data_IF_846192671440
#
_entry.id   IF_846192671440
#
_cell.length_a   1.000
_cell.length_b   1.000
_cell.length_c   1.000
_cell.angle_alpha   90.00
_cell.angle_beta   90.00
_cell.angle_gamma   90.00
#
_symmetry.space_group_name_H-M   'P 1'
#
loop_
_entity.id
_entity.type
_entity.pdbx_description
1 polymer ?
#
# COMPACT_ATOMS: atom_id res chain seq x y z
N UNK A 1 18.75 -8.83 -7.85
CA UNK A 1 19.50 -10.32 -7.15
C UNK A 1 18.21 -10.36 -6.07
N UNK A 2 17.99 -11.53 -6.05
CA UNK A 2 16.77 -11.82 -4.69
C UNK A 2 16.89 -13.00 -3.96
N UNK A 3 17.08 -12.75 -2.85
CA UNK A 3 16.83 -13.89 -1.69
C UNK A 3 16.60 -13.88 -0.33
N UNK A 4 16.26 -14.40 0.10
CA UNK A 4 15.58 -14.47 1.33
C UNK A 4 15.91 -14.67 2.27
N UNK A 5 16.18 -13.46 3.33
CA UNK A 5 17.00 -13.88 4.74
C UNK A 5 15.59 -13.30 5.89
N UNK A 6 16.20 -14.42 6.76
CA UNK A 6 15.40 -14.70 8.19
C UNK A 6 14.08 -14.58 7.31
N UNK A 7 13.16 -14.80 6.57
CA UNK A 7 11.83 -15.18 5.98
C UNK A 7 11.27 -13.88 4.94
N UNK A 8 12.75 -13.13 5.08
CA UNK A 8 11.84 -11.55 4.43
C UNK A 8 13.07 -11.44 2.65
N UNK A 9 11.74 -11.40 2.47
CA UNK A 9 12.59 -11.28 0.88
C UNK A 9 13.44 -9.95 0.62
N UNK A 10 14.28 -9.92 0.24
CA UNK A 10 15.45 -9.02 -0.23
C UNK A 10 16.11 -8.90 -1.44
N UNK A 11 15.28 -7.59 -2.27
CA UNK A 11 15.97 -7.57 -3.74
C UNK A 11 17.45 -6.44 -3.57
N UNK A 12 17.89 -6.91 -4.40
CA UNK A 12 18.96 -6.00 -4.33
C UNK A 12 19.18 -5.05 -6.09
N UNK A 13 18.87 -3.94 -6.37
CA UNK A 13 18.82 -3.67 -7.72
C UNK A 13 20.38 -3.44 -8.31
N UNK A 14 20.57 -2.98 -9.45
CA UNK A 14 21.90 -2.80 -10.00
C UNK A 14 22.26 -1.12 -9.61
N UNK A 15 21.61 -0.41 -8.87
CA UNK A 15 21.65 0.61 -8.84
C UNK A 15 22.38 0.81 -7.48
N UNK A 16 22.34 -0.16 -6.63
CA UNK A 16 23.11 0.19 -5.14
C UNK A 16 24.32 -0.32 -5.40
N UNK A 17 24.68 -1.12 -6.01
CA UNK A 17 26.04 -1.68 -6.25
C UNK A 17 26.65 -0.58 -7.06
N UNK A 18 25.87 0.57 -7.72
CA UNK A 18 26.64 1.59 -8.38
C UNK A 18 27.03 2.60 -7.42
N UNK A 19 26.01 2.84 -6.74
CA UNK A 19 26.39 4.40 -5.51
C UNK A 19 27.65 3.70 -4.61
N UNK A 20 27.32 2.34 -4.30
CA UNK A 20 28.38 1.62 -3.18
C UNK A 20 29.78 1.80 -3.78
N UNK A 21 29.99 1.69 -5.21
CA UNK A 21 30.81 2.01 -6.06
C UNK A 21 31.94 3.14 -5.80
N UNK A 22 30.56 3.96 -6.13
CA UNK A 22 30.72 5.60 -6.44
C UNK A 22 31.55 5.87 -4.93
N UNK A 23 30.97 5.94 -3.97
CA UNK A 23 30.90 6.40 -2.63
C UNK A 23 31.92 5.47 -2.11
N UNK A 24 32.56 4.63 -3.13
CA UNK A 24 33.94 3.76 -2.66
C UNK A 24 35.27 4.25 -3.36
N UNK A 25 34.93 5.00 -4.42
CA UNK A 25 36.04 5.59 -5.00
C UNK A 25 37.40 6.04 -4.05
N UNK A 26 37.33 7.38 -3.43
CA UNK A 26 38.25 7.06 -2.59
C UNK A 26 39.40 6.26 -1.81
N UNK A 27 38.35 4.83 -1.84
CA UNK A 27 39.22 4.09 -0.53
C UNK A 27 40.06 2.98 -2.08
N UNK A 28 39.16 3.15 -3.26
CA UNK A 28 39.71 2.48 -4.43
C UNK A 28 41.29 3.24 -5.03
N UNK A 29 42.00 4.79 -4.33
CA UNK A 29 42.92 5.00 -4.78
C UNK A 29 43.47 5.50 -3.48
N UNK A 30 43.46 4.71 -2.46
CA UNK A 30 44.22 5.12 -1.08
C UNK A 30 45.33 4.40 -1.66
N UNK A 31 45.69 3.22 -2.34
CA UNK A 31 47.06 2.83 -2.93
C UNK A 31 46.94 2.93 -4.21
N UNK A 32 47.87 3.31 -4.67
CA UNK A 32 48.36 3.49 -5.96
C UNK A 32 48.96 1.93 -6.40
N UNK A 33 48.34 0.97 -7.08
CA UNK A 33 48.26 -0.07 -7.93
C UNK A 33 47.09 -0.99 -7.09
N UNK A 34 47.07 -2.46 -7.62
CA UNK A 34 45.92 -3.37 -7.07
C UNK A 34 45.55 -3.52 -5.99
N UNK A 35 46.38 -3.12 -4.98
CA UNK A 35 45.95 -3.04 -3.49
C UNK A 35 44.92 -1.95 -2.95
N UNK A 36 44.27 -0.87 -3.37
CA UNK A 36 43.19 -0.86 -3.40
C UNK A 36 41.76 -0.96 -3.71
N UNK A 37 42.26 -2.42 -4.77
CA UNK A 37 41.10 -2.39 -5.04
C UNK A 37 40.05 -3.72 -3.44
N UNK A 38 41.17 -4.03 -2.83
CA UNK A 38 41.03 -4.43 -1.39
C UNK A 38 39.86 -3.70 -0.43
N UNK A 39 40.59 -2.52 -0.34
CA UNK A 39 39.57 -1.28 0.45
C UNK A 39 38.52 -0.86 0.02
N UNK A 40 38.43 -1.24 -0.98
CA UNK A 40 37.02 -0.45 -2.21
C UNK A 40 35.92 -1.67 -1.77
N UNK A 41 36.14 -3.31 -2.26
CA UNK A 41 35.58 -3.96 -2.16
C UNK A 41 34.85 -4.32 -0.54
N UNK A 42 36.29 -3.96 0.60
CA UNK A 42 35.54 -4.17 1.93
C UNK A 42 34.54 -3.01 2.17
N UNK A 43 34.87 -1.80 1.14
CA UNK A 43 33.88 -0.44 1.76
C UNK A 43 32.58 -1.17 1.06
N UNK A 44 32.33 -1.57 -0.28
CA UNK A 44 31.45 -2.08 -0.58
C UNK A 44 30.24 -3.10 0.43
N UNK A 45 30.90 -4.04 0.92
CA UNK A 45 30.77 -4.74 1.69
C UNK A 45 30.04 -4.41 2.86
N UNK A 46 30.73 -3.35 3.75
CA UNK A 46 30.75 -2.42 4.78
C UNK A 46 29.01 -2.01 4.39
N UNK A 47 28.65 -1.22 3.17
CA UNK A 47 27.60 -0.45 3.03
C UNK A 47 26.77 -1.42 3.09
N UNK A 48 26.57 -2.26 1.89
CA UNK A 48 25.76 -3.14 1.85
C UNK A 48 25.14 -3.90 3.58
N UNK A 49 26.30 -4.44 4.18
CA UNK A 49 25.81 -5.17 5.24
C UNK A 49 24.64 -3.79 6.16
N UNK A 50 25.43 -2.97 6.37
CA UNK A 50 25.30 -1.71 7.29
C UNK A 50 23.80 -1.25 6.89
N UNK A 51 23.80 -0.89 4.99
CA UNK A 51 22.68 -0.55 4.94
C UNK A 51 21.26 -1.59 5.29
N UNK A 52 21.68 -2.88 4.65
CA UNK A 52 20.61 -4.21 5.13
C UNK A 52 20.40 -4.50 6.34
N UNK A 53 21.40 -4.02 7.36
CA UNK A 53 21.11 -3.70 9.14
C UNK A 53 20.12 -2.92 9.10
N UNK A 54 20.50 -1.85 8.52
CA UNK A 54 19.18 -0.93 8.73
C UNK A 54 17.81 -0.95 8.52
N UNK A 55 17.68 -1.90 7.43
CA UNK A 55 16.44 -2.21 6.45
C UNK A 55 16.16 -2.93 7.56
N UNK A 56 16.88 -4.21 7.54
CA UNK A 56 16.25 -5.05 9.03
C UNK A 56 15.78 -5.05 10.21
N UNK A 57 16.33 -3.56 10.84
CA UNK A 57 15.80 -2.74 11.88
C UNK A 57 13.86 -2.89 11.67
N UNK A 58 13.46 -1.83 10.29
CA UNK A 58 11.97 -1.29 9.92
C UNK A 58 11.93 -2.73 9.78
N UNK A 59 12.21 -3.93 8.86
CA UNK A 59 11.22 -5.30 8.53
C UNK A 59 10.87 -5.97 9.99
N UNK A 60 11.69 -6.31 11.18
CA UNK A 60 11.98 -6.59 12.12
C UNK A 60 10.64 -5.61 12.84
N UNK A 61 10.54 -4.44 13.03
CA UNK A 61 9.47 -4.03 14.07
C UNK A 61 8.10 -3.67 13.16
N UNK A 62 8.42 -4.06 12.10
CA UNK A 62 6.90 -4.31 10.65
C UNK A 62 6.38 -5.38 11.23
N UNK A 63 7.59 -6.44 11.38
CA UNK A 63 7.27 -8.22 11.22
C UNK A 63 6.23 -8.36 12.49
N UNK A 64 6.54 -7.36 13.81
CA UNK A 64 5.90 -7.44 15.38
C UNK A 64 4.69 -7.64 14.96
N UNK A 65 3.93 -6.70 13.91
CA UNK A 65 2.61 -6.29 13.81
C UNK A 65 2.12 -7.62 12.57
N UNK A 66 2.52 -8.63 12.37
CA UNK A 66 2.26 -9.75 11.19
C UNK A 66 1.97 -9.30 10.19
N UNK A 67 2.52 -8.30 9.62
CA UNK A 67 2.52 -7.91 8.13
C UNK A 67 4.13 -8.17 7.66
N UNK A 68 4.25 -9.00 6.44
CA UNK A 68 5.33 -9.27 5.57
C UNK A 68 5.93 -7.69 5.46
N UNK A 69 6.97 -7.42 5.42
CA UNK A 69 7.85 -6.73 5.03
C UNK A 69 8.90 -7.45 3.99
N UNK A 70 8.95 -6.24 2.68
CA UNK A 70 9.74 -6.71 1.95
C UNK A 70 11.00 -5.65 1.65
N UNK A 71 12.20 -5.85 1.62
CA UNK A 71 13.64 -5.19 1.57
C UNK A 71 13.80 -4.78 -0.22
N UNK A 72 13.89 -3.68 -0.52
CA UNK A 72 14.57 -3.26 -2.13
C UNK A 72 16.29 -2.43 -1.48
N UNK A 73 17.04 -2.76 -1.89
CA UNK A 73 18.00 -1.90 -1.77
C UNK A 73 18.51 -1.18 -3.63
N UNK A 74 18.10 0.07 -3.67
CA UNK A 74 18.54 0.75 -4.45
C UNK A 74 19.22 1.87 -4.51
N UNK A 75 19.47 2.89 -5.50
CA UNK A 75 20.41 3.78 -6.06
C UNK A 75 20.61 4.55 -4.72
N UNK A 76 19.26 5.33 -3.88
CA UNK A 76 19.41 5.88 -2.71
C UNK A 76 19.54 5.31 -1.41
N UNK A 77 19.83 4.12 -1.42
CA UNK A 77 19.90 3.14 0.12
C UNK A 77 19.10 1.85 -0.15
N UNK A 78 18.42 1.96 0.81
CA UNK A 78 17.12 1.21 1.37
C UNK A 78 16.00 1.51 1.48
N UNK A 79 15.37 0.76 1.27
CA UNK A 79 13.70 0.74 1.30
C UNK A 79 12.62 -0.58 1.54
N UNK A 80 12.50 -0.14 2.96
CA UNK A 80 11.58 -1.18 2.90
C UNK A 80 10.19 -0.58 3.01
N UNK A 81 9.78 -2.30 2.33
CA UNK A 81 8.35 -1.81 1.57
C UNK A 81 7.28 -2.85 2.52
N UNK A 82 6.28 -2.18 2.92
CA UNK A 82 5.10 -3.23 3.46
C UNK A 82 3.33 -3.16 3.18
N UNK A 83 2.80 -3.84 2.78
CA UNK A 83 1.72 -3.91 2.61
C UNK A 83 0.42 -3.87 3.95
N UNK A 84 0.07 -3.15 4.46
CA UNK A 84 -0.53 -3.03 6.15
C UNK A 84 -2.23 -3.18 5.86
N UNK A 85 -2.34 -4.00 6.24
CA UNK A 85 -4.08 -4.17 5.95
C UNK A 85 -5.32 -3.73 6.47
N UNK A 86 -4.32 -2.59 7.78
CA UNK A 86 -4.68 -1.65 8.72
C UNK A 86 -3.87 -0.90 8.88
N UNK A 87 -4.67 0.39 8.76
CA UNK A 87 -3.44 1.53 9.25
C UNK A 87 -2.70 1.38 10.44
N UNK A 88 -1.71 1.47 10.46
CA UNK A 88 -0.28 1.54 12.01
C UNK A 88 -0.90 2.45 12.59
N UNK A 89 -0.93 2.51 13.89
CA UNK A 89 -1.07 3.85 14.66
C UNK A 89 0.16 4.73 14.38
N UNK A 90 0.09 5.99 14.83
CA UNK A 90 1.48 6.82 14.32
C UNK A 90 2.73 6.45 15.35
N UNK A 91 2.31 6.11 16.79
CA UNK A 91 3.63 5.52 17.05
C UNK A 91 3.87 4.20 17.02
N UNK A 92 3.66 3.54 16.03
CA UNK A 92 3.52 2.36 15.50
C UNK A 92 5.03 2.43 14.34
N UNK A 93 4.19 3.54 13.78
CA UNK A 93 4.86 4.33 12.34
C UNK A 93 6.41 5.17 12.70
N UNK A 94 6.25 5.45 14.47
CA UNK A 94 7.83 6.35 14.89
C UNK A 94 8.43 5.55 15.30
N UNK A 95 8.27 4.41 15.63
CA UNK A 95 9.08 2.85 16.43
C UNK A 95 9.40 2.47 15.34
N UNK A 96 8.95 2.48 14.03
CA UNK A 96 8.99 1.61 12.19
C UNK A 96 10.42 2.40 11.98
N UNK A 97 10.58 3.57 12.13
CA UNK A 97 11.07 4.90 11.63
C UNK A 97 12.74 4.80 12.63
N UNK A 98 12.54 4.72 13.75
CA UNK A 98 13.42 5.14 14.93
C UNK A 98 14.07 3.24 15.08
N UNK A 99 13.16 2.04 14.11
CA UNK A 99 13.93 0.30 14.39
C UNK A 99 15.61 0.68 13.48
N UNK A 100 15.34 1.24 12.30
CA UNK A 100 16.30 0.82 11.33
C UNK A 100 17.59 2.20 11.98
N UNK A 101 17.40 3.01 12.64
CA UNK A 101 18.84 3.78 12.95
C UNK A 101 19.05 3.23 14.10
N UNK A 102 18.67 2.91 14.50
CA UNK A 102 18.72 1.84 16.33
C UNK A 102 19.70 0.21 15.92
N UNK A 103 19.02 -0.11 14.82
CA UNK A 103 19.41 -1.71 14.61
C UNK A 103 21.18 -1.54 14.37
N UNK A 104 21.39 -0.02 12.95
CA UNK A 104 22.55 0.26 12.91
C UNK A 104 23.40 0.79 14.36
N UNK A 105 22.88 1.72 15.15
CA UNK A 105 23.38 1.88 16.39
C UNK A 105 24.01 0.50 17.36
N UNK A 106 22.75 -0.46 17.14
CA UNK A 106 23.71 -1.75 17.83
C UNK A 106 24.40 -2.50 17.07
N UNK A 107 24.88 -2.60 15.81
CA UNK A 107 25.86 -2.92 15.43
C UNK A 107 27.10 -2.31 15.56
N UNK A 108 27.23 -0.98 15.54
CA UNK A 108 27.97 -0.36 15.52
C UNK A 108 28.78 -0.53 16.87
N UNK A 109 28.07 -0.48 18.60
CA UNK A 109 28.20 -1.35 19.84
C UNK A 109 28.99 -2.22 19.93
N UNK A 110 28.42 -3.57 18.75
CA UNK A 110 28.97 -4.83 18.50
C UNK A 110 30.28 -4.51 18.34
N UNK A 111 30.62 -3.98 17.29
CA UNK A 111 31.64 -3.80 16.25
C UNK A 111 32.73 -3.10 17.75
N UNK A 112 32.36 -1.91 18.12
CA UNK A 112 33.17 -1.08 19.35
C UNK A 112 32.99 -2.23 19.99
N UNK A 113 32.29 -2.96 20.72
CA UNK A 113 32.74 -4.12 21.89
C UNK A 113 34.10 -4.99 21.48
N UNK A 114 33.93 -5.32 20.18
CA UNK A 114 35.17 -6.47 19.40
C UNK A 114 36.27 -5.71 19.74
N UNK A 115 36.18 -4.60 19.03
CA UNK A 115 37.56 -3.32 18.69
C UNK A 115 38.31 -3.55 19.99
N UNK A 116 37.44 -2.86 20.71
CA UNK A 116 37.79 -2.76 22.61
C UNK A 116 38.33 -3.71 22.96
N UNK A 117 37.80 -4.88 23.28
CA UNK A 117 37.71 -6.43 24.24
C UNK A 117 38.81 -7.44 23.14
N UNK A 118 38.80 -7.12 21.70
CA UNK A 118 39.51 -8.34 21.04
C UNK A 118 40.60 -7.68 20.48
N UNK A 119 40.19 -6.97 19.43
CA UNK A 119 41.44 -6.08 18.35
C UNK A 119 42.50 -5.25 18.93
N UNK A 120 41.94 -4.37 19.93
CA UNK A 120 43.02 -3.99 20.99
C UNK A 120 43.95 -4.37 22.38
N UNK A 121 43.70 -5.65 22.26
CA UNK A 121 44.64 -6.50 22.88
C UNK A 121 45.65 -7.26 21.97
N UNK A 122 45.34 -7.05 20.55
CA UNK A 122 46.44 -7.47 19.66
C UNK A 122 47.81 -6.50 19.89
N UNK A 123 48.53 -7.22 19.54
CA UNK A 123 50.08 -6.63 19.66
C UNK A 123 50.00 -5.83 17.94
N UNK A 124 49.30 -6.54 17.06
CA UNK A 124 49.52 -5.92 15.96
C UNK A 124 47.96 -6.51 14.79
N UNK A 125 46.90 -4.92 14.55
CA UNK A 125 46.04 -5.35 14.17
C UNK A 125 45.91 -4.91 12.38
N UNK A 126 45.86 -6.10 11.45
CA UNK A 126 46.14 -6.19 10.01
C UNK A 126 45.10 -4.85 9.48
N UNK A 127 45.53 -4.17 8.58
CA UNK A 127 45.40 -2.95 8.28
C UNK A 127 43.88 -3.12 7.59
N UNK A 128 43.50 -4.19 6.67
CA UNK A 128 41.96 -4.45 6.40
C UNK A 128 41.03 -4.83 7.45
N UNK A 129 41.76 -5.52 8.38
CA UNK A 129 40.57 -5.46 9.53
C UNK A 129 39.84 -4.06 10.49
N UNK A 130 41.36 -3.47 10.57
CA UNK A 130 41.01 -2.06 11.24
C UNK A 130 40.17 -1.25 10.44
N UNK A 131 40.61 -1.44 8.80
CA UNK A 131 39.67 -0.74 7.76
C UNK A 131 38.52 -0.55 8.06
N UNK A 132 38.13 -2.69 7.99
CA UNK A 132 36.52 -1.92 8.15
C UNK A 132 35.84 -2.00 9.41
N UNK A 133 36.65 -2.17 10.75
CA UNK A 133 36.16 -1.87 11.81
C UNK A 133 36.01 -0.11 11.52
N UNK A 134 36.64 0.07 11.15
CA UNK A 134 36.42 2.21 11.10
C UNK A 134 35.59 2.24 10.55
N UNK A 135 35.35 2.03 8.94
CA UNK A 135 34.21 2.17 7.94
C UNK A 135 32.82 1.62 9.16
N UNK A 136 32.71 0.85 9.32
CA UNK A 136 31.24 0.06 10.26
C UNK A 136 31.04 0.37 11.66
N UNK A 137 32.00 1.67 11.76
CA UNK A 137 31.67 2.49 12.74
C UNK A 137 30.83 3.79 12.29
N UNK A 138 31.54 4.11 11.63
CA UNK A 138 31.52 5.64 10.90
C UNK A 138 30.05 5.68 9.53
N UNK A 139 29.81 4.09 9.16
CA UNK A 139 28.68 4.27 8.48
C UNK A 139 27.09 4.00 9.39
N UNK A 140 27.33 2.97 10.16
CA UNK A 140 26.55 2.86 11.26
C UNK A 140 26.08 3.95 12.48
N UNK A 141 27.22 4.69 12.61
CA UNK A 141 26.85 5.59 13.88
C UNK A 141 26.75 7.44 12.99
N UNK A 142 27.27 7.63 12.28
CA UNK A 142 27.02 8.55 11.30
C UNK A 142 26.40 8.88 10.52
N UNK A 143 26.38 7.98 9.56
CA UNK A 143 24.76 7.69 8.64
C UNK A 143 23.50 7.91 9.76
N UNK A 144 23.60 6.65 10.83
CA UNK A 144 22.58 6.78 11.24
C UNK A 144 21.93 8.34 12.05
N UNK A 145 23.11 8.56 12.51
CA UNK A 145 22.37 9.90 13.02
C UNK A 145 22.19 10.67 11.71
N UNK A 146 22.58 10.74 10.55
CA UNK A 146 21.78 11.44 9.38
C UNK A 146 20.45 11.15 9.39
N UNK A 147 20.23 10.13 9.14
CA UNK A 147 19.18 9.38 9.15
C UNK A 147 17.65 9.87 10.23
N UNK A 148 18.45 10.03 11.16
CA UNK A 148 17.57 11.44 12.23
C UNK A 148 17.27 12.49 12.07
N UNK A 149 18.16 12.90 11.17
CA UNK A 149 17.76 14.27 11.05
C UNK A 149 16.14 14.52 10.47
N UNK A 150 15.42 15.95 10.84
CA UNK A 150 14.07 15.59 10.77
C UNK A 150 13.48 16.17 9.11
N UNK A 151 14.01 15.66 8.45
CA UNK A 151 14.01 15.59 6.55
C UNK A 151 13.26 14.77 5.83
N UNK A 152 12.29 14.94 5.58
CA UNK A 152 11.88 13.80 4.41
C UNK A 152 12.56 13.81 3.11
N UNK A 153 12.78 12.21 2.90
CA UNK A 153 12.14 11.02 2.99
C UNK A 153 13.37 10.58 4.35
N UNK A 154 13.94 10.83 4.69
CA UNK A 154 14.90 10.47 6.08
C UNK A 154 13.82 9.98 6.83
N UNK A 155 14.13 9.08 8.12
CA UNK A 155 13.45 8.35 9.17
C UNK A 155 13.27 9.23 10.06
N UNK A 156 14.10 10.17 10.33
CA UNK A 156 14.06 11.25 11.20
C UNK A 156 12.69 12.33 10.70
N UNK A 157 13.02 12.26 9.65
CA UNK A 157 11.22 13.04 9.00
C UNK A 157 10.33 12.04 8.74
N UNK A 158 10.61 11.50 8.67
CA UNK A 158 9.01 10.22 8.57
C UNK A 158 8.69 10.42 10.19
N UNK A 159 9.31 10.38 11.31
CA UNK A 159 9.55 10.32 13.12
C UNK A 159 8.94 11.95 13.51
N UNK A 160 8.63 12.48 12.35
CA UNK A 160 8.60 14.42 12.63
C UNK A 160 7.26 14.21 11.96
N UNK A 161 6.91 13.57 11.28
CA UNK A 161 5.31 13.51 10.34
C UNK A 161 4.39 12.55 11.16
N UNK A 162 4.51 11.63 12.01
CA UNK A 162 4.05 11.00 12.41
C UNK A 162 3.68 11.55 13.85
N UNK A 163 4.20 12.05 14.80
CA UNK A 163 4.70 12.85 16.09
C UNK A 163 3.78 13.81 15.57
N UNK A 164 3.38 15.26 14.55
CA UNK A 164 3.15 15.95 14.37
C UNK A 164 1.78 15.70 14.11
N UNK A 165 1.49 14.08 13.18
CA UNK A 165 0.44 14.13 12.64
C UNK A 165 -0.27 14.97 11.55
N UNK A 166 -1.44 13.88 10.52
CA UNK A 166 -1.75 14.32 9.15
C UNK A 166 -2.33 15.67 9.70
N UNK A 167 -2.85 16.71 10.63
CA UNK A 167 -3.66 17.86 10.86
C UNK A 167 -2.39 19.03 10.46
N UNK A 168 -0.97 18.73 10.44
CA UNK A 168 0.20 19.65 11.00
C UNK A 168 1.41 18.87 9.72
N UNK A 169 0.58 18.14 8.64
CA UNK A 169 1.61 17.94 7.66
C UNK A 169 2.24 19.21 6.95
N UNK A 170 1.44 20.66 6.41
CA UNK A 170 2.26 21.63 6.20
C UNK A 170 3.52 22.14 7.22
N UNK A 171 3.13 21.82 8.61
CA UNK A 171 4.20 21.97 9.37
C UNK A 171 6.02 21.04 9.34
N UNK A 172 5.13 19.84 9.19
CA UNK A 172 6.10 18.78 8.94
C UNK A 172 7.17 19.02 7.60
N UNK A 173 6.54 19.84 6.89
CA UNK A 173 7.13 19.94 5.62
C UNK A 173 7.79 21.33 5.45
N UNK A 174 7.32 22.35 6.23
CA UNK A 174 8.15 23.01 6.75
C UNK A 174 9.50 22.96 7.32
N UNK A 175 9.20 22.55 8.29
CA UNK A 175 10.09 21.62 9.36
C UNK A 175 12.15 21.35 8.48
N UNK A 176 10.93 20.08 8.05
CA UNK A 176 11.42 19.77 6.73
C UNK A 176 12.56 20.10 5.87
N UNK A 177 11.71 21.34 5.28
CA UNK A 177 12.36 21.81 4.37
C UNK A 177 13.90 23.11 4.88
N UNK A 178 13.42 23.55 5.62
CA UNK A 178 13.79 24.69 7.10
C UNK A 178 15.29 23.74 6.78
N UNK A 179 15.55 22.73 7.81
CA UNK A 179 16.48 21.94 8.13
C UNK A 179 17.17 21.80 6.93
N UNK A 180 16.13 20.81 5.79
CA UNK A 180 17.11 20.56 4.83
C UNK A 180 18.10 21.24 3.80
N UNK A 181 17.55 22.50 3.56
CA UNK A 181 18.08 23.36 3.57
C UNK A 181 19.36 24.29 3.99
N UNK A 182 19.12 24.38 5.72
CA UNK A 182 20.18 24.42 6.19
C UNK A 182 21.46 23.82 6.45
N UNK A 183 20.86 21.99 6.41
CA UNK A 183 21.98 21.19 6.11
C UNK A 183 22.53 20.80 4.63
N UNK A 184 21.95 21.36 4.59
CA UNK A 184 22.77 21.29 2.83
C UNK A 184 23.64 22.25 2.50
N UNK A 185 23.45 23.18 2.91
CA UNK A 185 24.38 24.53 2.72
C UNK A 185 25.30 24.38 3.76
N UNK A 186 25.08 23.92 5.10
CA UNK A 186 26.45 23.10 5.95
C UNK A 186 27.50 22.13 4.80
N UNK A 187 26.88 21.10 4.57
CA UNK A 187 27.49 20.61 3.46
C UNK A 187 28.40 20.78 2.26
N UNK A 188 27.64 21.82 1.48
CA UNK A 188 27.99 22.46 0.48
C UNK A 188 29.07 23.67 0.64
N UNK A 189 29.51 23.87 2.46
CA UNK A 189 30.05 24.84 2.69
C UNK A 189 31.89 23.56 3.26
N UNK A 190 30.90 22.59 3.43
CA UNK A 190 32.11 21.64 3.83
C UNK A 190 32.78 20.92 2.88
N UNK A 191 32.31 20.93 1.72
CA UNK A 191 33.15 20.68 0.34
C UNK A 191 32.10 18.78 0.24
N UNK A 192 31.17 18.65 1.38
CA UNK A 192 30.66 17.25 0.68
C UNK A 192 29.66 17.67 -0.33
N UNK A 193 29.69 17.92 -1.68
CA UNK A 193 28.35 17.55 -2.76
C UNK A 193 27.54 16.23 -2.66
N UNK A 194 28.08 15.80 -2.10
CA UNK A 194 26.90 14.34 -2.17
C UNK A 194 26.17 14.72 -1.14
N UNK A 195 26.25 14.82 0.45
CA UNK A 195 25.35 15.20 1.52
C UNK A 195 24.25 16.57 0.90
N UNK A 196 25.21 17.26 0.14
CA UNK A 196 24.38 18.55 0.45
C UNK A 196 23.42 18.59 -0.86
N UNK A 197 23.82 17.64 -2.00
CA UNK A 197 22.80 16.88 -3.09
C UNK A 197 21.54 16.22 -2.16
N UNK A 198 21.99 15.13 -1.24
CA UNK A 198 21.02 14.49 -0.55
C UNK A 198 19.88 15.05 0.56
N UNK A 199 20.25 16.33 0.90
CA UNK A 199 20.05 17.30 1.65
C UNK A 199 18.98 18.18 1.25
N UNK A 200 20.07 18.35 -0.02
CA UNK A 200 18.88 19.62 -0.86
C UNK A 200 17.53 18.77 -1.24
N UNK A 201 17.92 17.66 -2.08
CA UNK A 201 16.76 16.63 -2.98
C UNK A 201 15.55 16.67 -1.92
N UNK A 202 15.97 16.20 -0.50
CA UNK A 202 14.93 16.12 0.22
C UNK A 202 13.91 17.32 1.03
N UNK A 203 15.05 18.50 0.83
CA UNK A 203 14.03 19.75 1.09
C UNK A 203 13.60 20.25 -0.24
N UNK A 204 13.92 19.88 -1.23
CA UNK A 204 13.13 20.23 -2.84
C UNK A 204 12.08 19.44 -2.52
N UNK A 205 12.02 17.92 -1.74
CA UNK A 205 11.06 17.41 -2.25
C UNK A 205 9.95 17.92 -1.14
N UNK A 206 10.19 18.43 0.12
CA UNK A 206 9.67 19.24 1.09
C UNK A 206 8.85 20.38 0.86
N UNK A 207 9.40 21.29 -0.27
CA UNK A 207 8.79 22.60 -0.73
C UNK A 207 7.84 21.92 -1.45
N UNK A 208 8.04 20.49 -2.86
CA UNK A 208 7.14 20.30 -3.53
C UNK A 208 5.76 19.80 -2.59
N UNK A 209 5.76 19.24 -1.43
CA UNK A 209 4.85 18.82 -0.98
C UNK A 209 3.87 20.44 0.07
N UNK A 210 5.00 21.01 0.24
CA UNK A 210 4.11 22.30 0.47
C UNK A 210 3.30 23.29 -0.36
N UNK A 211 4.09 23.27 -1.84
CA UNK A 211 3.39 23.39 -3.14
C UNK A 211 2.17 23.30 -3.61
N UNK A 212 2.13 21.65 -3.40
CA UNK A 212 0.99 20.92 -3.64
C UNK A 212 -0.22 20.95 -2.44
N UNK A 213 0.47 21.27 -0.92
CA UNK A 213 -0.43 21.60 0.40
C UNK A 213 -0.64 23.17 0.74
N UNK A 214 -0.53 24.53 -0.43
CA UNK A 214 0.38 25.24 0.38
C UNK A 214 -0.96 26.35 -0.52
N UNK A 215 -2.00 26.07 -1.22
CA UNK A 215 -3.16 26.67 -1.24
C UNK A 215 -4.58 26.23 -0.24
N UNK A 216 -5.35 26.59 0.25
CA UNK A 216 -6.60 26.94 0.35
C UNK A 216 -7.59 26.20 -0.71
N UNK A 217 -7.25 25.14 -1.41
CA UNK A 217 -7.66 24.73 -2.37
C UNK A 217 -8.99 24.29 -1.98
N UNK A 218 -9.93 24.46 -2.77
CA UNK A 218 -11.36 24.06 -3.17
C UNK A 218 -10.74 22.34 -3.68
N UNK A 219 -11.28 21.37 -3.36
CA UNK A 219 -10.74 20.29 -3.60
C UNK A 219 -10.55 19.80 -5.53
N UNK A 220 -10.76 20.85 -6.38
CA UNK A 220 -10.89 21.10 -7.38
C UNK A 220 -9.36 20.93 -8.55
N UNK A 221 -8.28 21.41 -7.50
CA UNK A 221 -7.57 21.71 -8.80
C UNK A 221 -6.20 20.69 -7.87
N UNK A 222 -6.46 19.81 -7.09
CA UNK A 222 -5.41 18.67 -7.00
C UNK A 222 -5.17 16.90 -8.14
N UNK A 223 -5.42 17.47 -9.24
CA UNK A 223 -4.95 16.02 -9.57
C UNK A 223 -3.79 16.55 -10.97
N UNK A 224 -2.91 15.85 -11.06
CA UNK A 224 -1.98 15.57 -12.19
C UNK A 224 -2.63 16.84 -13.26
N UNK A 225 -1.93 17.79 -13.77
CA UNK A 225 -2.34 18.91 -14.59
C UNK A 225 -2.35 17.34 -15.98
N UNK A 226 -3.16 16.96 -16.42
CA UNK A 226 -3.70 16.04 -17.83
C UNK A 226 -2.95 16.85 -18.95
N UNK A 227 -2.53 16.33 -20.11
CA UNK A 227 -1.54 16.87 -20.89
C UNK A 227 -2.88 17.99 -21.53
N UNK A 228 -2.42 19.21 -21.45
CA UNK A 228 -3.56 20.66 -21.37
C UNK A 228 -5.00 20.00 -21.96
N UNK A 229 -6.34 19.68 -21.26
CA UNK A 229 -7.30 19.38 -21.64
C UNK A 229 -7.93 20.35 -21.73
N UNK A 230 -8.52 21.03 -23.05
CA UNK A 230 -9.03 21.79 -23.15
C UNK A 230 -9.83 22.23 -22.30
N UNK A 231 -10.11 22.95 -21.72
CA UNK A 231 -10.57 23.52 -19.99
C UNK A 231 -12.41 22.98 -20.20
N UNK A 232 -12.82 22.00 -19.97
CA UNK A 232 -14.15 21.66 -20.27
C UNK A 232 -15.07 22.87 -20.20
N UNK A 233 -15.68 22.98 -20.72
CA UNK A 233 -16.85 23.94 -21.15
C UNK A 233 -17.30 24.29 -19.65
N UNK A 234 -17.37 24.77 -18.79
CA UNK A 234 -18.23 25.17 -17.82
C UNK A 234 -19.87 24.67 -17.70
N UNK A 235 -20.06 23.43 -17.43
CA UNK A 235 -21.90 23.47 -17.15
C UNK A 235 -22.41 24.48 -16.31
N UNK A 236 -23.95 24.47 -16.99
CA UNK A 236 -25.04 26.02 -16.54
C UNK A 236 -25.62 25.22 -15.42
N UNK A 237 -25.42 25.91 -13.97
CA UNK A 237 -26.44 25.17 -12.81
C UNK A 237 -27.99 24.51 -13.50
N UNK A 238 -28.89 25.43 -14.14
CA UNK A 238 -29.90 24.89 -14.96
C UNK A 238 -29.17 23.36 -15.60
N UNK A 239 -28.14 23.10 -16.79
CA UNK A 239 -27.85 21.79 -16.93
C UNK A 239 -27.71 20.74 -15.86
N UNK A 240 -26.90 21.20 -14.94
CA UNK A 240 -26.81 20.36 -13.87
C UNK A 240 -27.42 20.04 -12.77
N UNK A 241 -28.85 20.53 -12.94
CA UNK A 241 -29.80 20.63 -12.21
C UNK A 241 -30.41 18.88 -12.54
N UNK A 242 -30.63 19.39 -13.96
CA UNK A 242 -31.27 18.62 -15.24
C UNK A 242 -30.74 16.98 -15.02
N UNK A 243 -29.08 16.70 -15.27
CA UNK A 243 -28.50 16.01 -14.88
C UNK A 243 -28.07 14.90 -13.48
N UNK A 244 -28.49 15.88 -12.93
CA UNK A 244 -28.41 15.24 -11.36
C UNK A 244 -29.81 14.85 -10.92
N UNK A 245 -30.85 15.39 -11.16
CA UNK A 245 -32.37 15.13 -11.24
C UNK A 245 -32.37 13.17 -11.83
N UNK A 246 -31.58 13.20 -13.24
CA UNK A 246 -31.86 12.27 -13.95
C UNK A 246 -30.74 11.48 -13.52
N UNK A 247 -29.51 11.76 -13.22
CA UNK A 247 -29.14 10.54 -11.48
C UNK A 247 -29.55 10.02 -10.94
N UNK A 248 -30.53 10.71 -10.22
CA UNK A 248 -31.31 10.49 -8.77
C UNK A 248 -32.74 9.18 -9.30
N UNK A 249 -32.95 9.71 -10.62
CA UNK A 249 -34.24 9.21 -11.69
C UNK A 249 -33.69 7.57 -11.66
N UNK A 250 -32.14 7.38 -12.18
CA UNK A 250 -31.69 5.96 -12.26
C UNK A 250 -31.36 5.05 -11.18
N UNK A 251 -31.25 5.95 -10.15
CA UNK A 251 -30.90 5.48 -8.91
C UNK A 251 -32.23 5.43 -8.16
N UNK A 252 -33.33 5.59 -8.51
CA UNK A 252 -34.78 4.94 -8.19
C UNK A 252 -35.51 4.29 -8.81
N UNK A 253 -34.55 3.95 -10.12
CA UNK A 253 -35.35 2.75 -11.13
C UNK A 253 -36.24 3.28 -12.02
N UNK A 254 -36.59 4.97 -11.64
CA UNK A 254 -37.29 5.51 -12.64
C UNK A 254 -36.70 5.67 -14.10
N UNK A 255 -36.52 4.78 -15.39
CA UNK A 255 -35.90 4.49 -16.17
C UNK A 255 -36.53 5.87 -17.47
N UNK A 256 -38.16 5.71 -17.36
CA UNK A 256 -38.80 6.51 -17.77
C UNK A 256 -38.51 7.96 -17.25
N UNK A 257 -38.63 8.18 -16.60
CA UNK A 257 -38.09 10.03 -16.32
C UNK A 257 -36.30 10.42 -16.28
N UNK A 258 -35.46 8.84 -16.22
CA UNK A 258 -34.70 9.05 -16.48
C UNK A 258 -34.01 9.68 -17.90
N UNK A 259 -34.83 8.63 -18.70
CA UNK A 259 -34.80 9.06 -20.46
C UNK A 259 -35.10 10.39 -20.84
N UNK A 260 -36.44 10.76 -20.14
CA UNK A 260 -37.32 12.00 -20.54
C UNK A 260 -35.97 13.23 -20.61
N UNK A 261 -35.50 13.23 -19.34
CA UNK A 261 -34.64 13.99 -19.05
C UNK A 261 -33.33 14.44 -19.55
N UNK A 262 -32.40 13.12 -19.72
CA UNK A 262 -31.43 13.26 -20.95
C UNK A 262 -32.03 13.61 -22.29
N UNK A 263 -32.45 13.02 -23.12
CA UNK A 263 -33.11 13.32 -24.09
C UNK A 263 -33.81 14.73 -24.34
N UNK A 264 -34.75 14.88 -23.95
CA UNK A 264 -34.78 16.20 -23.46
C UNK A 264 -33.62 17.30 -23.65
N UNK A 265 -32.63 17.27 -22.73
CA UNK A 265 -31.20 17.53 -22.98
C UNK A 265 -30.68 17.42 -24.04
N UNK A 266 -30.61 16.13 -24.38
CA UNK A 266 -29.79 16.35 -25.94
C UNK A 266 -30.49 17.03 -26.95
N UNK A 267 -31.73 16.93 -27.50
CA UNK A 267 -32.34 17.52 -28.16
C UNK A 267 -32.27 19.16 -28.47
N UNK A 268 -31.64 19.80 -27.28
CA UNK A 268 -31.50 21.50 -27.23
C UNK A 268 -30.73 21.42 -28.72
N UNK A 269 -30.73 22.51 -29.03
CA UNK A 269 -30.37 23.21 -29.86
C UNK A 269 -28.99 23.44 -30.33
N UNK A 270 -28.07 22.57 -30.74
CA UNK A 270 -27.05 23.63 -30.26
C UNK A 270 -26.18 24.56 -30.33
N UNK A 271 -27.01 25.63 -31.52
CA UNK A 271 -26.90 26.97 -31.42
C UNK A 271 -27.00 27.87 -30.45
N UNK A 272 -28.02 27.16 -29.45
CA UNK A 272 -28.72 28.06 -28.56
C UNK A 272 -27.61 28.55 -27.18
N UNK A 273 -28.24 29.68 -27.06
CA UNK A 273 -27.12 30.02 -25.81
C UNK A 273 -27.32 29.17 -24.43
N UNK A 274 -27.97 28.34 -24.31
CA UNK A 274 -28.00 27.39 -23.69
C UNK A 274 -28.24 25.82 -23.25
N UNK A 275 -27.14 26.08 -24.77
CA UNK A 275 -26.57 24.59 -25.15
C UNK A 275 -25.79 23.81 -24.30
N UNK A 276 -26.12 22.15 -24.47
CA UNK A 276 -25.25 21.52 -23.48
C UNK A 276 -23.77 21.42 -24.23
N UNK A 277 -22.73 21.45 -23.31
CA UNK A 277 -21.78 21.72 -23.56
C UNK A 277 -21.13 20.22 -23.60
N UNK A 278 -19.98 19.74 -24.71
CA UNK A 278 -19.54 18.21 -24.47
C UNK A 278 -19.22 17.62 -23.43
N UNK A 279 -18.99 17.79 -22.53
CA UNK A 279 -19.06 17.41 -21.07
C UNK A 279 -20.75 16.69 -20.27
N UNK A 280 -21.05 17.49 -20.95
CA UNK A 280 -22.75 17.77 -20.35
C UNK A 280 -23.64 16.75 -21.04
N UNK A 281 -23.44 16.71 -21.98
CA UNK A 281 -23.56 15.57 -23.19
C UNK A 281 -23.33 14.25 -22.98
N UNK A 282 -22.09 13.99 -22.78
CA UNK A 282 -21.24 12.62 -22.27
C UNK A 282 -22.30 12.38 -21.29
N UNK A 283 -22.01 13.45 -20.33
CA UNK A 283 -22.56 12.74 -18.72
C UNK A 283 -23.82 12.09 -19.20
N UNK A 284 -24.97 12.97 -19.66
CA UNK A 284 -26.44 12.65 -20.32
C UNK A 284 -26.46 11.09 -21.23
N UNK A 285 -25.61 10.99 -22.18
CA UNK A 285 -25.16 9.60 -22.43
C UNK A 285 -24.77 8.32 -21.46
N UNK A 286 -24.14 8.77 -20.59
CA UNK A 286 -23.47 8.06 -19.52
C UNK A 286 -24.69 7.36 -18.73
N UNK A 287 -26.08 8.39 -18.16
CA UNK A 287 -26.69 8.01 -17.71
C UNK A 287 -27.86 7.50 -18.05
N UNK A 288 -27.98 7.75 -19.82
CA UNK A 288 -28.81 6.82 -20.32
C UNK A 288 -28.23 5.35 -20.38
N UNK A 289 -26.94 5.05 -20.69
CA UNK A 289 -26.24 4.45 -20.74
C UNK A 289 -26.35 2.96 -19.33
N UNK A 290 -26.59 3.69 -17.86
CA UNK A 290 -27.06 2.64 -16.91
C UNK A 290 -28.56 2.81 -16.69
N UNK A 291 -29.10 3.89 -17.24
CA UNK A 291 -31.10 3.59 -17.38
C UNK A 291 -30.98 2.32 -18.37
N UNK A 292 -30.57 2.01 -19.85
CA UNK A 292 -30.72 0.92 -20.64
C UNK A 292 -29.81 -0.54 -19.91
N UNK A 293 -28.77 -0.11 -19.31
CA UNK A 293 -28.89 -1.93 -18.61
C UNK A 293 -29.51 -2.15 -17.55
N UNK A 294 -29.96 -1.18 -16.77
CA UNK A 294 -30.80 -1.20 -15.50
C UNK A 294 -32.37 -1.66 -16.64
N UNK A 295 -32.43 -1.62 -18.04
CA UNK A 295 -33.75 -1.83 -18.32
C UNK A 295 -33.53 -3.47 -19.35
N UNK A 296 -32.11 -3.79 -19.08
CA UNK A 296 -31.58 -5.33 -19.80
C UNK A 296 -31.72 -4.81 -21.30
N UNK A 297 -31.22 -3.50 -21.70
CA UNK A 297 -30.60 -3.39 -22.96
C UNK A 297 -29.76 -3.45 -23.39
N UNK A 298 -28.49 -4.03 -23.70
CA UNK A 298 -27.35 -4.01 -23.37
C UNK A 298 -26.88 -3.29 -24.88
N UNK A 299 -27.09 -3.96 -25.69
CA UNK A 299 -26.99 -3.10 -27.05
C UNK A 299 -26.96 -1.43 -27.35
N UNK A 300 -28.41 -0.99 -26.67
CA UNK A 300 -28.64 0.11 -26.37
C UNK A 300 -27.56 1.10 -25.28
N UNK A 301 -27.55 0.52 -24.56
CA UNK A 301 -26.36 0.97 -23.35
C UNK A 301 -24.85 0.58 -24.05
N UNK A 302 -24.74 0.30 -24.51
CA UNK A 302 -23.23 0.16 -25.47
C UNK A 302 -23.30 1.43 -26.86
N UNK A 303 -24.55 1.14 -27.25
CA UNK A 303 -24.22 2.24 -28.16
C UNK A 303 -24.17 3.73 -27.95
N UNK A 304 -25.04 3.81 -26.49
CA UNK A 304 -24.64 5.26 -25.74
C UNK A 304 -23.59 5.59 -24.79
N UNK A 305 -22.61 4.52 -24.60
CA UNK A 305 -21.00 4.08 -24.82
C UNK A 305 -20.28 4.92 -25.30
N UNK A 306 -20.59 4.28 -26.73
CA UNK A 306 -19.61 4.50 -27.97
C UNK A 306 -19.66 5.90 -28.06
N UNK A 307 -21.00 6.43 -28.49
CA UNK A 307 -21.44 8.29 -28.53
C UNK A 307 -20.55 8.77 -27.25
N UNK A 308 -20.71 8.47 -26.15
CA UNK A 308 -19.89 9.40 -25.11
C UNK A 308 -18.68 9.04 -25.27
N UNK A 309 -17.90 8.12 -25.91
CA UNK A 309 -16.51 8.17 -26.14
C UNK A 309 -16.21 8.99 -27.16
N UNK A 310 -16.94 9.79 -28.08
CA UNK A 310 -16.86 10.29 -29.05
C UNK A 310 -16.76 12.03 -28.38
N UNK A 311 -17.57 11.76 -27.00
CA UNK A 311 -17.17 13.11 -26.50
C UNK A 311 -16.37 13.31 -25.28
N UNK A 312 -15.30 12.46 -24.39
CA UNK A 312 -14.55 12.34 -23.70
C UNK A 312 -14.01 10.92 -23.31
N UNK A 313 -13.56 10.81 -22.22
CA UNK A 313 -13.62 9.64 -21.31
C UNK A 313 -14.80 9.75 -20.20
N UNK A 314 -14.73 8.20 -20.89
CA UNK A 314 -16.15 7.17 -20.38
C UNK A 314 -15.71 7.19 -18.62
N UNK A 315 -16.86 6.98 -17.76
CA UNK A 315 -16.75 6.25 -16.55
C UNK A 315 -16.45 4.85 -16.79
N UNK A 316 -14.95 4.41 -16.05
CA UNK A 316 -14.69 3.04 -16.13
C UNK A 316 -15.52 2.38 -15.30
N UNK A 317 -16.12 2.68 -14.51
CA UNK A 317 -17.31 1.62 -13.40
C UNK A 317 -18.33 1.45 -14.81
N UNK A 318 -19.24 2.40 -15.99
CA UNK A 318 -19.96 2.17 -16.23
C UNK A 318 -19.21 1.21 -17.92
N UNK A 319 -18.30 2.01 -17.97
CA UNK A 319 -17.62 0.33 -19.38
C UNK A 319 -17.86 -0.64 -18.24
N UNK A 320 -16.51 -1.19 -17.74
CA UNK A 320 -16.96 -2.26 -16.87
C UNK A 320 -17.98 -3.05 -16.79
N UNK A 321 -19.19 -2.57 -16.49
CA UNK A 321 -20.60 -2.64 -16.54
C UNK A 321 -20.88 -3.21 -17.99
N UNK A 322 -20.76 -2.40 -19.02
CA UNK A 322 -21.29 -2.73 -20.31
C UNK A 322 -20.42 -4.05 -21.16
N UNK A 323 -19.34 -4.14 -20.80
CA UNK A 323 -18.57 -5.06 -21.26
C UNK A 323 -19.11 -6.60 -20.40
N UNK A 324 -19.02 -6.23 -19.35
CA UNK A 324 -19.45 -7.11 -18.50
C UNK A 324 -21.31 -7.58 -18.59
N UNK A 325 -22.03 -7.08 -18.84
CA UNK A 325 -23.41 -7.62 -19.43
C UNK A 325 -23.36 -7.88 -20.77
N UNK A 326 -22.33 -7.92 -21.99
CA UNK A 326 -22.40 -8.43 -22.76
C UNK A 326 -20.94 -9.64 -23.15
N UNK A 327 -21.04 -10.09 -21.37
CA UNK A 327 -19.71 -11.47 -21.40
C UNK A 327 -18.79 -11.23 -21.94
N UNK A 328 -18.49 -9.82 -22.01
CA UNK A 328 -16.60 -9.24 -22.93
C UNK A 328 -15.80 -9.70 -21.40
N UNK A 329 -15.46 -10.73 -20.70
CA UNK A 329 -15.01 -10.68 -19.47
C UNK A 329 -13.98 -10.27 -18.99
N UNK A 330 -12.84 -10.83 -20.02
CA UNK A 330 -11.39 -9.66 -20.45
C UNK A 330 -11.56 -8.70 -20.82
N UNK A 331 -12.63 -7.91 -21.21
CA UNK A 331 -12.16 -6.25 -21.30
C UNK A 331 -12.54 -5.91 -20.05
N UNK A 332 -13.97 -6.41 -19.67
CA UNK A 332 -14.60 -5.83 -17.76
C UNK A 332 -13.37 -5.76 -16.96
N UNK A 333 -12.77 -6.78 -17.20
CA UNK A 333 -11.42 -7.46 -16.01
C UNK A 333 -10.59 -5.75 -16.27
N UNK A 334 -10.37 -5.67 -17.33
CA UNK A 334 -8.91 -4.51 -17.45
C UNK A 334 -9.52 -3.30 -17.31
N UNK A 335 -10.55 -3.58 -17.59
CA UNK A 335 -11.06 -1.65 -17.47
C UNK A 335 -11.38 -1.49 -16.07
N UNK A 336 -12.06 -2.29 -15.18
CA UNK A 336 -12.58 -2.53 -13.94
C UNK A 336 -10.86 -2.18 -13.01
N UNK A 337 -9.49 -3.52 -13.26
CA UNK A 337 -8.76 -3.75 -12.98
C UNK A 337 -7.93 -2.15 -12.80
N UNK A 338 -7.53 -1.50 -13.85
CA UNK A 338 -7.26 -0.58 -14.51
C UNK A 338 -7.81 1.07 -13.64
N UNK A 339 -9.43 0.97 -13.14
CA UNK A 339 -9.59 1.61 -12.41
C UNK A 339 -9.58 1.61 -10.92
N UNK A 340 -9.41 0.50 -10.46
CA UNK A 340 -8.95 0.05 -9.24
C UNK A 340 -7.48 0.36 -9.13
N UNK A 341 -6.42 0.62 -9.58
CA UNK A 341 -5.17 0.62 -9.63
C UNK A 341 -5.32 2.22 -9.48
N UNK A 342 -6.10 3.14 -10.32
CA UNK A 342 -6.57 4.73 -9.65
C UNK A 342 -6.68 4.97 -8.56
N UNK A 343 -7.30 3.87 -7.78
CA UNK A 343 -7.88 4.23 -6.64
C UNK A 343 -9.47 4.63 -6.55
N UNK A 344 -10.68 3.67 -7.44
CA UNK A 344 -11.65 4.02 -7.35
C UNK A 344 -12.27 2.68 -7.03
N UNK A 345 -12.33 2.58 -5.75
CA UNK A 345 -13.43 1.83 -4.70
C UNK A 345 -14.57 1.43 -4.56
N UNK A 346 -15.43 2.12 -5.87
CA UNK A 346 -16.73 2.11 -5.60
C UNK A 346 -17.70 0.83 -6.03
N UNK A 347 -18.62 0.77 -5.32
CA UNK A 347 -19.29 -0.67 -5.49
C UNK A 347 -19.44 -1.21 -7.02
N UNK A 348 -19.79 -0.61 -7.96
CA UNK A 348 -20.22 -0.01 -9.43
C UNK A 348 -18.94 -0.90 -9.94
N UNK A 349 -17.88 -0.99 -9.45
CA UNK A 349 -16.38 -1.55 -9.62
C UNK A 349 -15.91 -2.38 -9.12
N UNK A 350 -16.22 -2.41 -7.96
CA UNK A 350 -15.45 -3.40 -7.05
C UNK A 350 -16.91 -4.94 -7.12
N UNK A 351 -17.76 -4.46 -7.12
CA UNK A 351 -18.89 -5.93 -7.32
C UNK A 351 -18.28 -6.53 -8.76
N UNK A 352 -18.56 -6.15 -9.90
CA UNK A 352 -17.98 -6.90 -10.83
C UNK A 352 -17.04 -7.28 -11.06
N UNK A 353 -16.17 -6.54 -10.64
CA UNK A 353 -14.79 -7.11 -10.83
C UNK A 353 -14.70 -8.74 -10.03
N UNK A 354 -15.04 -8.86 -8.38
CA UNK A 354 -15.23 -9.95 -7.74
C UNK A 354 -15.81 -10.93 -8.66
N UNK A 355 -17.05 -10.56 -9.17
CA UNK A 355 -17.81 -11.64 -9.68
C UNK A 355 -16.91 -12.70 -11.13
N UNK A 356 -16.05 -11.52 -11.81
CA UNK A 356 -15.31 -12.07 -12.53
C UNK A 356 -14.36 -12.65 -12.24
N UNK A 357 -13.48 -12.19 -11.56
CA UNK A 357 -12.71 -12.93 -10.77
C UNK A 357 -13.39 -14.64 -10.07
N UNK A 358 -14.05 -14.72 -9.36
CA UNK A 358 -15.19 -15.87 -9.05
C UNK A 358 -15.63 -16.91 -10.48
N UNK A 359 -15.80 -16.41 -11.42
CA UNK A 359 -15.97 -17.06 -12.72
C UNK A 359 -14.71 -17.63 -13.51
N UNK A 360 -13.40 -16.69 -13.10
CA UNK A 360 -12.66 -17.40 -13.64
C UNK A 360 -11.65 -18.26 -12.35
N UNK A 361 -11.76 -18.86 -11.35
CA UNK A 361 -11.41 -19.52 -10.55
C UNK A 361 -10.42 -18.78 -9.69
N UNK A 362 -10.40 -17.10 -9.56
CA UNK A 362 -9.45 -16.64 -9.07
C UNK A 362 -9.76 -16.08 -7.70
N UNK A 363 -10.33 -16.81 -7.26
CA UNK A 363 -11.35 -16.78 -5.68
C UNK A 363 -10.57 -15.96 -4.00
N UNK A 364 -9.03 -16.50 -4.66
CA UNK A 364 -8.14 -15.78 -3.38
C UNK A 364 -8.23 -14.42 -3.95
N UNK A 365 -8.36 -13.71 -5.14
CA UNK A 365 -7.89 -12.62 -5.30
C UNK A 365 -9.37 -12.10 -5.39
N UNK A 366 -10.22 -12.85 -5.48
CA UNK A 366 -11.64 -12.06 -5.17
C UNK A 366 -11.90 -11.74 -3.73
N UNK A 367 -11.21 -12.82 -3.23
CA UNK A 367 -11.76 -12.40 -1.65
C UNK A 367 -11.05 -11.28 -0.80
N UNK A 368 -9.66 -11.22 -1.56
CA UNK A 368 -8.90 -10.07 -0.99
C UNK A 368 -9.49 -8.66 -1.20
N UNK A 369 -10.15 -9.04 -2.48
CA UNK A 369 -10.89 -7.30 -3.24
C UNK A 369 -12.05 -7.04 -2.27
N UNK A 370 -12.73 -8.16 -1.97
CA UNK A 370 -13.87 -7.57 -0.50
C UNK A 370 -13.29 -7.55 0.66
N UNK A 371 -12.20 -7.91 0.79
CA UNK A 371 -11.60 -7.94 2.24
C UNK A 371 -11.28 -6.68 2.15
N UNK A 372 -10.58 -5.69 1.61
CA UNK A 372 -10.56 -4.71 1.02
C UNK A 372 -11.76 -3.64 1.15
N UNK A 373 -12.75 -3.70 0.68
CA UNK A 373 -14.15 -3.23 1.20
C UNK A 373 -14.98 -3.81 2.25
N UNK A 374 -14.32 -4.44 3.27
CA UNK A 374 -14.91 -5.45 3.92
C UNK A 374 -16.48 -4.45 4.57
N UNK A 375 -15.65 -3.22 5.31
CA UNK A 375 -16.74 -2.25 6.09
C UNK A 375 -17.80 -1.50 5.15
N UNK A 376 -17.85 -1.59 3.88
CA UNK A 376 -18.76 -1.68 3.06
C UNK A 376 -19.27 -2.49 2.77
N UNK A 377 -19.44 -3.89 2.95
CA UNK A 377 -19.78 -4.97 2.84
C UNK A 377 -20.84 -5.16 4.48
N UNK A 378 -22.05 -5.75 3.99
CA UNK A 378 -23.11 -6.50 5.26
C UNK A 378 -22.52 -7.79 5.32
N UNK A 379 -23.04 -8.43 6.16
CA UNK A 379 -22.00 -9.42 7.37
C UNK A 379 -22.63 -10.55 6.95
N UNK A 380 -23.54 -11.05 5.83
CA UNK A 380 -23.77 -12.11 4.93
C UNK A 380 -23.11 -12.01 3.89
N UNK A 381 -22.99 -10.82 3.16
CA UNK A 381 -21.85 -11.07 2.16
C UNK A 381 -20.73 -10.93 2.24
N UNK A 382 -20.29 -10.58 3.50
CA UNK A 382 -18.64 -11.12 4.09
C UNK A 382 -18.49 -12.62 4.12
N UNK A 383 -19.50 -13.00 4.90
CA UNK A 383 -19.28 -14.33 5.30
C UNK A 383 -19.48 -15.62 3.72
N UNK A 384 -20.29 -15.26 3.16
CA UNK A 384 -20.89 -16.18 1.97
C UNK A 384 -19.30 -15.88 1.21
N UNK A 385 -18.78 -14.54 1.26
CA UNK A 385 -17.25 -14.70 0.50
C UNK A 385 -16.53 -15.27 1.44
N UNK A 386 -16.27 -15.25 2.96
CA UNK A 386 -15.29 -15.96 3.57
C UNK A 386 -15.56 -17.53 3.19
N UNK A 387 -17.03 -18.43 3.08
CA UNK A 387 -17.23 -19.42 2.78
C UNK A 387 -16.68 -20.12 1.57
N UNK A 388 -16.63 -19.48 0.29
CA UNK A 388 -16.49 -19.46 -0.62
C UNK A 388 -14.86 -19.28 -0.96
N UNK A 389 -14.03 -18.64 0.25
CA UNK A 389 -12.59 -18.17 0.18
C UNK A 389 -12.44 -19.95 0.72
N UNK A 390 -12.72 -20.24 2.32
CA UNK A 390 -12.40 -21.54 2.23
C UNK A 390 -12.72 -22.99 1.81
N UNK A 391 -13.79 -22.65 1.00
CA UNK A 391 -13.80 -23.98 -0.06
C UNK A 391 -12.95 -23.87 -1.25
N UNK A 392 -12.39 -22.70 -1.44
CA UNK A 392 -11.53 -22.70 -2.81
C UNK A 392 -9.80 -23.16 -2.25
N UNK A 393 -9.96 -22.72 -0.82
CA UNK A 393 -8.36 -23.53 -0.21
C UNK A 393 -7.43 -21.49 -0.23
N UNK A 394 -8.58 -20.73 -0.19
CA UNK A 394 -7.67 -19.12 -0.03
C UNK A 394 -8.11 -19.19 1.77
N UNK A 395 -7.69 -20.23 2.41
CA UNK A 395 -7.40 -19.88 3.97
C UNK A 395 -7.59 -18.51 4.93
N UNK A 396 -6.44 -18.40 4.37
CA UNK A 396 -6.19 -17.05 4.83
C UNK A 396 -6.90 -15.86 5.32
N UNK A 397 -7.63 -15.56 3.47
CA UNK A 397 -8.60 -14.40 3.16
C UNK A 397 -9.89 -15.03 3.92
N UNK A 398 -10.53 -16.17 4.09
CA UNK A 398 -11.46 -16.97 4.49
C UNK A 398 -11.45 -16.65 6.04
N UNK A 399 -10.31 -16.72 6.58
CA UNK A 399 -10.01 -16.38 8.00
C UNK A 399 -10.62 -14.78 8.80
N UNK A 400 -9.72 -14.02 7.96
CA UNK A 400 -9.83 -12.49 7.83
C UNK A 400 -11.07 -12.48 7.42
N UNK A 401 -11.85 -13.00 6.89
CA UNK A 401 -13.37 -12.10 6.75
C UNK A 401 -14.20 -12.46 7.59
N UNK A 402 -13.95 -13.97 8.04
CA UNK A 402 -15.00 -14.65 9.86
C UNK A 402 -14.41 -13.34 10.93
N UNK A 403 -12.75 -13.47 10.78
CA UNK A 403 -12.64 -12.52 12.13
C UNK A 403 -13.11 -11.16 12.19
N UNK A 404 -13.30 -10.53 10.83
CA UNK A 404 -14.01 -8.88 10.70
C UNK A 404 -15.27 -9.17 11.15
N UNK A 405 -16.06 -10.17 10.36
CA UNK A 405 -17.33 -10.23 11.10
C UNK A 405 -17.73 -10.24 12.60
N UNK A 406 -16.58 -11.46 13.10
CA UNK A 406 -17.09 -11.75 15.18
C UNK A 406 -16.92 -10.74 15.43
N UNK A 407 -15.94 -9.76 14.70
CA UNK A 407 -15.11 -8.44 15.85
C UNK A 407 -16.27 -7.35 15.16
N UNK A 408 -17.52 -7.53 14.47
CA UNK A 408 -18.56 -6.80 14.51
C UNK A 408 -19.89 -6.91 15.06
N UNK A 409 -19.88 -8.45 15.17
CA UNK A 409 -21.35 -9.04 16.06
C UNK A 409 -21.09 -10.18 17.06
N UNK A 410 -19.76 -10.33 17.31
CA UNK A 410 -19.71 -11.32 18.86
C UNK A 410 -19.72 -13.00 18.25
N UNK A 411 -20.44 -12.74 17.33
CA UNK A 411 -21.62 -14.34 16.96
C UNK A 411 -20.63 -15.72 16.96
N UNK A 412 -20.73 -16.54 17.84
CA UNK A 412 -20.01 -17.58 18.28
C UNK A 412 -19.06 -18.41 17.02
N UNK A 413 -20.38 -18.44 15.68
CA UNK A 413 -19.95 -19.23 15.14
C UNK A 413 -19.02 -18.79 14.13
N UNK A 414 -18.95 -17.01 14.32
CA UNK A 414 -18.03 -16.96 13.01
C UNK A 414 -16.48 -16.84 13.06
N UNK A 415 -16.23 -16.91 14.84
CA UNK A 415 -15.27 -17.02 15.55
C UNK A 415 -14.78 -18.85 15.18
N UNK A 416 -15.30 -19.68 15.37
CA UNK A 416 -15.22 -20.81 15.15
C UNK A 416 -14.88 -21.14 13.23
N UNK A 417 -15.62 -21.17 12.51
CA UNK A 417 -15.08 -20.75 11.53
C UNK A 417 -14.26 -19.92 10.92
N UNK A 418 -13.52 -18.81 11.31
CA UNK A 418 -12.08 -18.14 11.38
C UNK A 418 -11.27 -19.53 11.89
N UNK A 419 -11.51 -19.89 13.03
CA UNK A 419 -10.42 -20.75 14.08
C UNK A 419 -10.51 -22.05 12.86
N UNK A 420 -11.18 -22.37 11.75
CA UNK A 420 -11.38 -23.74 10.38
C UNK A 420 -10.13 -23.33 9.85
N UNK A 421 -10.51 -21.70 9.53
CA UNK A 421 -9.49 -21.22 8.37
C UNK A 421 -8.00 -21.01 8.61
N UNK A 422 -8.22 -20.64 9.92
CA UNK A 422 -6.67 -20.60 10.55
C UNK A 422 -5.88 -22.18 10.69
N UNK A 423 -6.85 -22.84 10.84
CA UNK A 423 -6.08 -24.82 11.24
C UNK A 423 -5.40 -24.84 9.90
N UNK A 424 -6.31 -24.75 8.70
CA UNK A 424 -6.23 -24.97 7.10
C UNK A 424 -4.78 -24.46 7.05
N UNK A 425 -4.43 -22.98 7.15
CA UNK A 425 -3.58 -22.03 7.03
C UNK A 425 -2.77 -22.48 7.54
N UNK A 426 -2.44 -23.20 8.38
CA UNK A 426 -1.26 -23.60 9.34
C UNK A 426 -1.00 -22.38 10.32
N UNK A 427 -1.72 -21.72 10.52
CA UNK A 427 -1.95 -20.35 11.78
C UNK A 427 -2.72 -21.00 12.78
N UNK A 428 -1.81 -22.76 13.41
CA UNK A 428 -3.01 -22.97 14.52
C UNK A 428 -2.73 -22.13 15.66
N UNK A 429 -1.60 -21.13 16.28
CA UNK A 429 -1.83 -20.41 17.34
C UNK A 429 -2.89 -19.25 17.01
N UNK A 430 -2.87 -18.64 15.88
CA UNK A 430 -4.58 -18.12 15.95
C UNK A 430 -5.55 -19.05 15.70
N UNK A 431 -5.76 -20.37 15.30
CA UNK A 431 -6.90 -21.11 14.91
C UNK A 431 -7.14 -21.25 16.83
N UNK A 432 -6.21 -21.62 17.47
CA UNK A 432 -6.56 -21.68 18.85
C UNK A 432 -7.10 -20.26 19.74
N UNK A 433 -6.34 -19.51 19.51
CA UNK A 433 -6.90 -18.14 20.20
C UNK A 433 -8.42 -17.49 19.17
N UNK A 434 -8.82 -18.05 18.02
CA UNK A 434 -10.28 -17.93 17.68
C UNK A 434 -11.09 -18.88 18.03
N UNK A 435 -10.60 -20.15 18.44
CA UNK A 435 -11.28 -20.93 19.12
C UNK A 435 -11.77 -20.51 20.81
N UNK A 436 -10.53 -19.97 21.50
CA UNK A 436 -11.21 -19.26 22.48
C UNK A 436 -12.01 -18.22 22.85
N UNK A 437 -12.02 -17.42 21.31
CA UNK A 437 -12.73 -16.37 21.16
C UNK A 437 -14.17 -16.94 21.33
N UNK A 438 -14.38 -17.49 20.34
CA UNK A 438 -15.51 -18.73 20.57
C UNK A 438 -16.56 -19.02 21.51
N UNK A 439 -15.61 -19.54 22.22
CA UNK A 439 -16.08 -20.29 23.45
C UNK A 439 -16.67 -19.30 24.62
N UNK A 440 -15.53 -17.94 24.22
CA UNK A 440 -16.09 -17.21 25.10
C UNK A 440 -17.06 -16.41 24.91
N UNK A 441 -17.87 -16.76 23.59
CA UNK A 441 -18.66 -15.78 23.21
C UNK A 441 -19.79 -16.74 23.13
N UNK A 442 -19.68 -17.96 23.71
CA UNK A 442 -20.49 -18.56 24.16
C UNK A 442 -20.99 -20.45 23.00
N UNK A 443 -19.59 -20.80 22.20
CA UNK A 443 -19.59 -21.70 21.70
C UNK A 443 -18.98 -22.98 22.78
N UNK A 444 -20.31 -24.06 21.77
CA UNK A 444 -20.31 -25.04 23.58
C UNK A 444 -20.34 -26.54 22.62
N UNK A 445 -20.72 -26.43 20.93
CA UNK A 445 -20.39 -27.80 20.61
C UNK A 445 -18.30 -28.29 20.52
N UNK A 446 -18.56 -29.12 21.94
CA UNK A 446 -17.08 -29.73 21.31
C UNK A 446 -17.29 -31.32 20.93
N UNK A 447 -18.08 -31.32 20.73
CA UNK A 447 -17.75 -32.66 19.49
C UNK A 447 -17.93 -32.36 17.87
N UNK A 448 -18.46 -31.46 17.77
CA UNK A 448 -18.17 -30.34 16.47
C UNK A 448 -16.48 -30.50 15.99
N UNK A 449 -15.77 -29.60 17.50
CA UNK A 449 -14.47 -29.41 17.21
C UNK A 449 -13.10 -30.45 17.24
N UNK A 450 -13.61 -31.82 18.03
CA UNK A 450 -13.22 -32.58 17.93
C UNK A 450 -13.46 -33.67 16.96
N UNK A 451 -14.21 -33.71 15.82
CA UNK A 451 -14.45 -34.59 14.88
C UNK A 451 -14.63 -33.50 12.86
N UNK A 452 -14.33 -32.07 13.47
CA UNK A 452 -13.97 -31.67 12.16
C UNK A 452 -12.74 -31.69 11.65
N UNK A 453 -12.46 -32.25 10.14
CA UNK A 453 -11.37 -32.74 9.65
C UNK A 453 -10.55 -31.50 9.70
N UNK A 454 -11.26 -30.09 9.83
CA UNK A 454 -10.48 -28.59 9.41
C UNK A 454 -9.49 -28.72 10.77
N UNK A 455 -9.73 -29.04 11.69
CA UNK A 455 -8.80 -28.87 13.03
C UNK A 455 -7.91 -30.10 13.40
N UNK A 456 -8.20 -31.05 12.64
CA UNK A 456 -7.25 -32.38 12.80
C UNK A 456 -5.99 -32.11 13.30
N UNK A 457 -5.40 -31.32 12.70
CA UNK A 457 -3.72 -30.90 12.90
C UNK A 457 -3.56 -30.11 14.36
N UNK A 458 -4.52 -29.49 15.18
CA UNK A 458 -4.85 -28.93 16.41
C UNK A 458 -4.87 -29.89 17.09
N UNK A 459 -5.22 -31.22 16.85
CA UNK A 459 -5.58 -32.22 18.08
C UNK A 459 -4.14 -33.18 18.73
N UNK A 460 -3.32 -32.66 17.76
CA UNK A 460 -1.71 -33.53 18.19
C UNK A 460 -0.62 -32.27 18.81
N UNK A 461 -1.98 -31.08 18.93
CA UNK A 461 -0.84 -29.87 19.55
C UNK A 461 -0.93 -29.36 20.61
N UNK A 462 -0.15 -28.81 21.64
CA UNK A 462 -0.36 -28.62 23.11
C UNK A 462 -1.64 -27.79 23.28
N UNK A 463 -2.69 -27.06 23.95
CA UNK A 463 -3.12 -26.36 23.91
C UNK A 463 -4.49 -26.60 23.87
N UNK A 464 -4.85 -27.32 22.68
CA UNK A 464 -6.53 -27.27 22.68
C UNK A 464 -7.14 -27.63 23.26
N UNK A 465 -6.66 -29.12 24.11
CA UNK A 465 -7.54 -29.45 25.51
C UNK A 465 -7.74 -28.51 26.42
N UNK A 466 -6.83 -27.37 26.47
CA UNK A 466 -6.75 -26.39 27.62
C UNK A 466 -8.14 -25.27 26.95
N UNK A 467 -8.60 -25.32 25.62
CA UNK A 467 -9.42 -24.13 25.64
C UNK A 467 -10.72 -25.75 25.19
N UNK A 468 -11.00 -26.27 24.61
CA UNK A 468 -11.99 -27.28 24.66
C UNK A 468 -11.58 -28.62 24.73
N UNK A 469 -11.52 -29.11 26.29
CA UNK A 469 -11.92 -30.17 26.81
C UNK A 469 -12.49 -31.48 25.86
N UNK A 470 -11.35 -32.59 26.18
CA UNK A 470 -12.07 -33.80 25.37
C UNK A 470 -13.94 -34.07 25.87
N UNK A 471 -14.64 -34.68 24.94
CA UNK A 471 -16.07 -34.94 25.50
C UNK A 471 -16.19 -35.54 25.96
#
# INVERSE_FOLDING_TARGET
MNFRLFGIDVEIEPGFWFIAVIFGLPFFKISNGASGLIPGFIWVLVVLVSVLVHELGHAFAIRRHRIQPEITLYMMGGKTVWRALLPLKRTDHIIISLAGPFAGFFLAALVFAVDHFVLAQMSAVPFYARFAVTQLLFVNVYWGIFNLIPVLPLDGGHVLEHALGPKRLRMTAIISMVVGFSVALYFLQAGSIWAAFIFGMGAFQSLRLLQVGGTDIDQSDLRPRAPEVEAEPAISGEILSILSRARQAVADEDITKARALCNDLLARDPDAENAPPPNAKREALEILAWASLLAEQVDDASAKVDDAKKLGEVDPALLGAVHFAKRETNQARRVLEAARARGDDRKEVVGPLIQILIEQGEVARAAAIAYDIVDSLSEDDARKMAQLAFDNAAFDWSARLYETVFERQAHPEDAYEAARAHAQDGAYERAIDMLRKAVGAGFNDRARVWSDKALEALRARDGLDGVVPRP
#
